data_IF_081605262802
#
_entry.id   IF_081605262802
#
_cell.length_a   1.000
_cell.length_b   1.000
_cell.length_c   1.000
_cell.angle_alpha   90.00
_cell.angle_beta   90.00
_cell.angle_gamma   90.00
#
_symmetry.space_group_name_H-M   'P 1'
#
loop_
_entity.id
_entity.type
_entity.pdbx_description
1 polymer ?
#
# COMPACT_ATOMS: atom_id res chain seq x y z
N UNK A 1 52.39 17.17 12.58
CA UNK A 1 51.21 17.65 12.74
C UNK A 1 50.49 17.18 11.46
N UNK A 2 49.65 15.79 11.18
CA UNK A 2 49.62 15.58 9.69
C UNK A 2 48.06 15.61 9.68
N UNK A 3 47.81 16.48 8.67
CA UNK A 3 46.58 17.30 8.35
C UNK A 3 46.20 15.71 7.15
N UNK A 4 45.61 15.23 7.40
CA UNK A 4 44.02 14.36 6.47
C UNK A 4 43.37 14.95 5.16
N UNK A 5 43.98 15.59 4.42
CA UNK A 5 43.42 16.15 2.76
C UNK A 5 42.60 15.18 2.20
N UNK A 6 41.16 14.80 2.57
CA UNK A 6 40.31 14.22 1.64
C UNK A 6 40.53 15.33 0.10
N UNK A 7 41.28 15.09 -0.65
CA UNK A 7 41.16 15.86 -1.97
C UNK A 7 39.81 15.39 -2.54
N UNK A 8 39.00 14.28 -2.27
CA UNK A 8 38.01 14.14 -3.29
C UNK A 8 36.38 14.81 -2.84
N UNK A 9 36.45 15.98 -1.23
CA UNK A 9 35.71 16.20 -1.14
C UNK A 9 36.15 17.32 -0.40
N UNK A 10 37.82 18.09 -0.14
CA UNK A 10 37.96 19.39 0.36
C UNK A 10 37.07 20.36 0.66
N UNK A 11 36.93 20.75 -1.09
CA UNK A 11 36.49 22.04 -1.21
C UNK A 11 34.81 22.30 -0.71
N UNK A 12 34.52 20.92 -1.00
CA UNK A 12 33.03 20.77 -0.62
C UNK A 12 32.83 21.06 1.09
N UNK A 13 33.81 20.82 2.04
CA UNK A 13 33.96 20.97 3.38
C UNK A 13 34.61 22.43 3.63
N UNK A 14 35.34 23.00 2.66
CA UNK A 14 35.30 24.46 2.90
C UNK A 14 34.23 25.33 2.77
N UNK A 15 33.27 24.89 2.03
CA UNK A 15 32.61 25.91 1.32
C UNK A 15 31.19 25.58 2.47
N UNK A 16 30.98 24.04 3.11
CA UNK A 16 30.26 23.88 4.09
C UNK A 16 30.27 24.66 5.56
N UNK A 17 31.72 24.66 5.59
CA UNK A 17 32.14 25.61 6.70
C UNK A 17 32.33 26.44 6.75
N UNK A 18 32.06 27.99 5.56
CA UNK A 18 32.41 29.08 5.57
C UNK A 18 30.63 29.37 5.32
N UNK A 19 29.74 28.86 5.01
CA UNK A 19 28.41 28.44 4.51
C UNK A 19 27.26 27.70 5.36
N UNK A 20 27.62 28.05 6.08
CA UNK A 20 26.54 27.54 7.46
C UNK A 20 25.25 26.54 6.48
N UNK A 21 24.36 27.54 5.89
CA UNK A 21 23.01 27.19 5.28
C UNK A 21 23.12 26.03 3.97
N UNK A 22 24.39 25.96 3.86
CA UNK A 22 24.91 24.37 2.86
C UNK A 22 24.98 23.36 3.72
N UNK A 23 25.24 22.93 4.76
CA UNK A 23 25.65 22.51 5.66
C UNK A 23 25.16 20.86 5.56
N UNK A 24 23.54 21.00 5.32
CA UNK A 24 22.91 19.57 5.47
C UNK A 24 22.53 19.58 3.81
N UNK A 25 22.95 20.11 2.97
CA UNK A 25 22.65 20.00 1.52
C UNK A 25 23.61 19.60 0.56
N UNK A 26 23.48 18.56 -0.32
CA UNK A 26 24.28 18.07 -1.78
C UNK A 26 25.22 19.37 -2.38
N UNK A 27 26.04 19.34 -1.96
CA UNK A 27 27.02 20.64 -2.45
C UNK A 27 28.10 19.98 -3.84
N UNK A 28 28.51 21.13 -4.52
CA UNK A 28 28.96 21.11 -5.78
C UNK A 28 30.10 21.71 -5.93
N UNK A 29 31.22 21.94 -6.26
CA UNK A 29 32.14 23.08 -6.64
C UNK A 29 32.81 23.22 -7.89
N UNK A 30 32.37 24.44 -8.60
CA UNK A 30 32.94 24.20 -10.18
C UNK A 30 34.39 24.85 -10.38
N UNK A 31 35.00 24.61 -11.08
CA UNK A 31 36.13 25.44 -11.73
C UNK A 31 36.09 26.83 -12.03
N UNK A 32 36.47 28.30 -11.78
CA UNK A 32 36.52 29.26 -11.83
C UNK A 32 35.92 29.75 -13.37
N UNK A 33 36.58 28.87 -14.19
CA UNK A 33 36.07 29.25 -15.55
C UNK A 33 35.79 28.45 -16.68
N UNK A 34 35.74 27.22 -16.02
CA UNK A 34 35.65 26.23 -17.37
C UNK A 34 34.26 25.49 -16.87
N UNK A 35 33.57 25.82 -15.90
CA UNK A 35 32.21 24.86 -15.81
C UNK A 35 32.43 23.68 -14.85
N UNK A 36 33.95 22.83 -14.89
CA UNK A 36 34.41 21.80 -14.58
C UNK A 36 34.05 21.29 -12.93
N UNK A 37 33.25 20.23 -12.63
CA UNK A 37 32.98 19.96 -11.39
C UNK A 37 34.56 19.36 -10.85
N UNK A 38 35.02 20.38 -9.86
CA UNK A 38 36.22 20.20 -9.11
C UNK A 38 35.77 19.00 -7.64
N UNK A 39 35.07 19.12 -7.15
CA UNK A 39 34.45 18.47 -5.74
C UNK A 39 33.35 18.56 -5.92
N UNK A 40 32.81 17.37 -5.08
CA UNK A 40 31.70 17.04 -5.03
C UNK A 40 31.00 16.10 -3.05
N UNK A 41 31.01 17.02 -2.26
CA UNK A 41 30.18 16.41 -1.12
C UNK A 41 29.57 15.01 -1.49
N UNK A 42 29.51 14.11 -0.24
CA UNK A 42 29.57 12.71 -0.41
C UNK A 42 27.55 12.07 -0.39
N UNK A 43 26.83 13.53 -0.46
CA UNK A 43 25.71 12.96 -0.52
C UNK A 43 25.57 13.54 -2.08
N UNK A 44 26.03 14.77 -2.80
CA UNK A 44 25.71 14.67 -4.06
C UNK A 44 26.49 13.90 -5.05
N UNK A 45 27.63 13.04 -4.40
CA UNK A 45 27.79 11.37 -5.23
C UNK A 45 26.70 10.68 -5.41
N UNK A 46 26.03 10.35 -4.20
CA UNK A 46 25.12 9.20 -4.17
C UNK A 46 24.31 9.68 -4.50
N UNK A 47 23.51 10.98 -4.99
CA UNK A 47 22.22 11.18 -5.08
C UNK A 47 22.36 11.61 -6.63
N UNK A 48 23.50 11.77 -7.50
CA UNK A 48 24.09 11.99 -9.16
C UNK A 48 24.25 10.35 -9.76
N UNK A 49 24.64 8.82 -8.33
CA UNK A 49 24.01 7.61 -9.06
C UNK A 49 22.63 7.10 -9.15
N UNK A 50 22.04 7.95 -8.30
CA UNK A 50 20.42 7.08 -7.64
C UNK A 50 19.54 7.69 -9.03
N UNK A 51 18.79 6.89 -9.95
CA UNK A 51 17.99 7.52 -10.76
C UNK A 51 16.58 8.11 -10.03
N UNK A 52 16.10 8.82 -11.09
CA UNK A 52 14.89 9.48 -10.53
C UNK A 52 13.67 8.92 -10.00
N UNK A 53 13.54 7.61 -10.87
CA UNK A 53 12.58 6.93 -10.35
C UNK A 53 12.61 5.87 -9.46
N UNK A 54 13.64 5.81 -8.37
CA UNK A 54 14.23 5.30 -7.63
C UNK A 54 13.62 6.25 -5.87
N UNK A 55 13.12 7.26 -6.39
CA UNK A 55 13.18 8.00 -5.23
C UNK A 55 11.43 7.77 -4.70
N UNK A 56 11.56 8.36 -3.26
CA UNK A 56 10.08 7.79 -3.04
C UNK A 56 9.29 8.42 -3.36
N UNK A 57 7.87 8.32 -3.48
CA UNK A 57 6.92 9.29 -4.37
C UNK A 57 7.05 9.57 -5.68
N UNK A 58 8.44 9.33 -6.37
CA UNK A 58 8.72 9.04 -8.23
C UNK A 58 8.69 7.57 -8.06
N UNK A 59 7.01 7.55 -8.90
CA UNK A 59 7.03 6.06 -9.27
C UNK A 59 7.51 6.43 -10.78
N UNK A 60 7.71 5.11 -11.78
CA UNK A 60 7.80 4.89 -13.26
C UNK A 60 6.59 5.94 -14.03
N UNK A 61 5.53 6.10 -13.55
CA UNK A 61 4.16 7.17 -14.33
C UNK A 61 4.63 8.38 -14.06
N UNK A 62 5.63 8.78 -12.83
CA UNK A 62 5.72 10.26 -12.37
C UNK A 62 7.20 10.89 -13.14
N UNK A 63 8.27 9.65 -13.11
CA UNK A 63 9.42 9.95 -13.77
C UNK A 63 9.50 9.96 -15.36
N UNK A 64 8.01 9.68 -16.32
CA UNK A 64 8.46 10.41 -17.90
C UNK A 64 8.47 11.51 -17.23
N UNK A 65 8.07 12.49 -17.05
CA UNK A 65 7.81 13.89 -17.53
C UNK A 65 9.14 14.77 -16.79
N UNK A 66 9.52 14.30 -15.97
CA UNK A 66 10.78 14.69 -15.54
C UNK A 66 11.96 14.52 -16.35
N UNK A 67 11.98 13.17 -16.79
CA UNK A 67 12.97 12.28 -17.91
C UNK A 67 12.74 13.42 -18.93
N UNK A 68 11.74 13.64 -19.65
CA UNK A 68 11.65 14.22 -20.50
C UNK A 68 12.37 15.92 -20.62
N UNK A 69 12.14 16.61 -19.44
CA UNK A 69 13.08 17.44 -19.15
C UNK A 69 14.63 17.69 -18.81
N UNK A 70 15.50 16.37 -19.02
CA UNK A 70 16.35 15.92 -18.61
C UNK A 70 17.06 15.61 -17.33
N UNK A 71 15.94 15.68 -16.39
CA UNK A 71 15.87 15.34 -15.08
C UNK A 71 15.99 13.59 -15.01
N UNK A 72 17.31 13.28 -14.94
CA UNK A 72 17.65 11.57 -15.02
C UNK A 72 17.96 11.09 -13.47
N UNK A 73 18.94 11.89 -12.55
CA UNK A 73 18.94 11.74 -11.16
C UNK A 73 18.55 12.65 -10.37
N UNK A 74 18.61 11.96 -9.20
CA UNK A 74 18.19 12.45 -7.73
C UNK A 74 18.95 13.95 -7.78
N UNK A 75 19.90 13.88 -8.00
CA UNK A 75 20.95 15.39 -7.32
C UNK A 75 20.35 16.64 -8.76
N UNK A 76 20.00 16.00 -9.77
CA UNK A 76 19.53 16.67 -10.99
C UNK A 76 17.62 17.05 -10.18
N UNK A 77 17.15 16.62 -9.91
CA UNK A 77 15.86 16.97 -8.86
C UNK A 77 16.17 17.38 -8.10
N UNK A 78 16.95 17.19 -7.13
CA UNK A 78 17.08 18.34 -6.08
C UNK A 78 17.89 19.53 -6.64
N UNK A 79 18.32 20.03 -7.50
CA UNK A 79 18.97 20.82 -7.99
C UNK A 79 17.73 21.65 -8.71
N UNK A 80 16.16 21.30 -8.73
CA UNK A 80 15.28 21.67 -9.54
C UNK A 80 14.55 23.35 -8.87
N UNK A 81 14.07 24.01 -9.16
CA UNK A 81 13.33 25.00 -8.72
C UNK A 81 12.22 24.32 -7.72
N UNK A 82 11.76 24.69 -6.45
CA UNK A 82 11.02 24.01 -5.68
C UNK A 82 9.31 24.47 -6.33
N UNK A 83 9.32 25.91 -6.67
CA UNK A 83 8.19 26.21 -7.35
C UNK A 83 7.48 25.85 -8.75
N UNK A 84 8.98 25.56 -9.27
CA UNK A 84 8.75 25.02 -10.87
C UNK A 84 8.21 23.43 -10.74
N UNK A 85 8.38 22.79 -9.22
CA UNK A 85 8.16 21.33 -9.49
C UNK A 85 6.33 21.66 -8.64
N UNK A 86 6.20 22.63 -8.20
CA UNK A 86 4.47 22.57 -7.19
C UNK A 86 3.92 23.26 -8.41
N UNK A 87 4.07 24.08 -9.39
CA UNK A 87 3.21 24.21 -10.52
C UNK A 87 3.01 23.06 -11.59
N UNK A 88 4.55 22.74 -11.87
CA UNK A 88 4.00 21.02 -12.71
C UNK A 88 3.79 20.06 -12.17
N UNK A 89 4.01 19.12 -10.92
CA UNK A 89 3.94 18.12 -10.37
C UNK A 89 2.48 18.12 -9.13
N UNK A 90 2.84 18.32 -8.22
CA UNK A 90 2.36 17.93 -6.66
C UNK A 90 3.51 18.63 -5.63
N UNK A 91 2.82 18.80 -4.68
CA UNK A 91 3.04 19.26 -3.35
C UNK A 91 3.80 18.29 -2.73
N UNK A 92 3.59 17.06 -2.66
CA UNK A 92 4.47 16.03 -2.37
C UNK A 92 5.89 15.87 -2.80
N UNK A 93 6.11 16.12 -3.84
CA UNK A 93 7.10 15.98 -4.76
C UNK A 93 7.79 17.25 -4.48
N UNK A 94 7.43 18.47 -4.32
CA UNK A 94 8.00 19.54 -4.12
C UNK A 94 9.09 19.26 -2.60
N UNK A 95 8.24 18.90 -1.24
CA UNK A 95 8.29 18.23 -0.78
C UNK A 95 9.76 17.52 -0.45
N UNK A 96 9.67 16.58 -1.46
CA UNK A 96 10.88 15.17 -1.73
C UNK A 96 11.88 16.28 -1.93
N UNK A 97 11.60 17.28 -2.94
CA UNK A 97 13.21 18.28 -3.18
C UNK A 97 13.42 18.74 -2.19
N UNK A 98 12.44 19.51 -0.99
CA UNK A 98 13.08 19.49 -0.22
C UNK A 98 14.14 18.67 0.52
N UNK A 99 13.26 17.64 0.99
CA UNK A 99 14.06 16.68 1.75
C UNK A 99 15.63 16.18 0.90
N UNK A 100 16.04 16.21 -0.12
CA UNK A 100 16.56 15.47 -0.89
C UNK A 100 18.00 16.80 -0.28
N UNK A 101 17.40 18.09 0.06
CA UNK A 101 18.04 19.47 0.23
C UNK A 101 18.16 19.33 1.68
N UNK A 102 17.80 18.50 2.53
CA UNK A 102 18.30 18.40 4.08
C UNK A 102 16.86 19.26 5.08
N UNK A 103 15.89 19.69 3.88
CA UNK A 103 14.85 20.51 4.68
C UNK A 103 13.72 19.83 4.90
N UNK A 104 13.87 19.20 6.29
CA UNK A 104 12.67 18.21 6.56
C UNK A 104 11.21 18.92 6.70
N UNK A 105 10.42 18.03 5.91
CA UNK A 105 9.36 18.38 5.29
C UNK A 105 8.13 17.42 5.72
N UNK A 106 8.53 15.83 5.37
CA UNK A 106 7.98 15.07 5.36
C UNK A 106 8.19 14.01 7.62
N UNK A 107 7.07 14.66 8.10
CA UNK A 107 7.18 13.83 9.55
C UNK A 107 7.01 12.46 9.29
N UNK A 108 7.43 11.99 10.94
CA UNK A 108 7.44 10.25 11.18
C UNK A 108 6.24 10.16 11.09
N UNK A 109 5.04 9.70 10.82
CA UNK A 109 3.97 9.39 11.10
C UNK A 109 3.85 8.60 12.55
N UNK A 110 3.57 9.16 14.07
CA UNK A 110 4.11 8.54 14.74
C UNK A 110 2.37 6.82 15.14
N UNK A 111 1.40 7.89 14.54
CA UNK A 111 0.49 6.80 14.84
C UNK A 111 -0.33 6.87 13.16
N UNK A 112 -0.19 5.87 12.34
CA UNK A 112 -1.21 5.49 11.02
C UNK A 112 -2.36 6.51 11.52
N UNK A 113 -3.65 6.94 10.49
CA UNK A 113 -4.65 7.52 10.59
C UNK A 113 -5.61 5.90 11.36
N UNK A 114 -6.56 6.19 11.29
CA UNK A 114 -7.72 4.78 11.45
C UNK A 114 -7.62 4.40 9.87
N UNK A 115 -7.46 3.38 9.26
CA UNK A 115 -8.15 2.55 8.10
C UNK A 115 -9.04 3.49 7.33
N UNK A 116 -9.58 4.07 6.52
CA UNK A 116 -10.79 3.98 6.28
C UNK A 116 -11.44 3.09 5.09
N UNK A 117 -10.77 1.91 4.89
CA UNK A 117 -11.10 1.05 4.46
C UNK A 117 -10.40 -0.46 4.48
N UNK A 118 -11.02 -1.12 4.66
CA UNK A 118 -10.26 -3.10 5.09
C UNK A 118 -11.02 -3.97 3.41
N UNK A 119 -9.57 -3.58 2.83
CA UNK A 119 -9.97 -4.50 1.26
C UNK A 119 -9.02 -5.83 1.72
N UNK A 120 -9.61 -7.12 1.57
CA UNK A 120 -9.62 -8.77 1.59
C UNK A 120 -9.39 -9.06 0.08
N UNK A 121 -8.59 -8.81 -0.98
CA UNK A 121 -8.10 -9.26 -1.96
C UNK A 121 -7.58 -10.41 -2.64
N UNK A 122 -7.38 -10.86 -3.20
CA UNK A 122 -6.28 -12.15 -3.77
C UNK A 122 -6.88 -12.43 -5.25
N UNK A 123 -5.89 -12.83 -5.66
CA UNK A 123 -5.84 -13.31 -7.55
C UNK A 123 -5.42 -14.99 -6.75
N UNK A 124 -6.47 -15.27 -7.80
CA UNK A 124 -6.65 -16.97 -8.07
C UNK A 124 -5.30 -17.37 -8.90
N UNK A 125 -5.08 -18.54 -8.41
CA UNK A 125 -4.05 -19.38 -9.36
C UNK A 125 -4.20 -19.95 -10.15
N UNK A 126 -5.53 -20.33 -10.22
CA UNK A 126 -6.61 -21.03 -11.61
C UNK A 126 -7.85 -19.94 -11.80
N UNK A 127 -8.58 -19.77 -12.82
CA UNK A 127 -9.52 -18.89 -13.19
C UNK A 127 -10.54 -19.90 -12.56
N UNK A 128 -11.27 -19.00 -12.09
CA UNK A 128 -12.59 -19.42 -11.43
C UNK A 128 -13.96 -19.31 -12.51
N UNK A 129 -14.66 -20.21 -12.86
CA UNK A 129 -15.62 -20.40 -13.76
C UNK A 129 -16.87 -20.74 -13.14
N UNK A 130 -16.83 -21.26 -11.62
CA UNK A 130 -18.14 -21.60 -11.39
C UNK A 130 -18.98 -20.60 -10.60
N UNK A 131 -19.76 -20.19 -10.68
CA UNK A 131 -20.55 -19.27 -8.92
C UNK A 131 -20.02 -20.03 -7.78
N UNK A 132 -20.27 -21.23 -7.54
CA UNK A 132 -20.06 -21.67 -6.03
C UNK A 132 -18.73 -21.77 -6.05
N UNK A 133 -17.50 -21.86 -6.59
CA UNK A 133 -16.40 -21.60 -6.29
C UNK A 133 -16.05 -20.37 -5.93
N UNK A 134 -16.51 -19.04 -6.61
CA UNK A 134 -16.48 -17.62 -6.66
C UNK A 134 -17.58 -17.13 -5.53
N UNK A 135 -18.09 -17.97 -4.53
CA UNK A 135 -19.27 -17.45 -3.33
C UNK A 135 -18.18 -17.96 -2.14
N UNK A 136 -17.51 -19.28 -2.55
CA UNK A 136 -16.54 -19.94 -1.39
C UNK A 136 -15.18 -18.65 -1.31
N UNK A 137 -14.67 -18.05 -2.12
CA UNK A 137 -13.67 -17.21 -2.27
C UNK A 137 -14.51 -16.09 -1.54
N UNK A 138 -14.90 -15.38 -2.01
CA UNK A 138 -15.65 -13.92 -1.89
C UNK A 138 -16.13 -14.06 -0.01
N UNK A 139 -16.84 -15.14 0.28
CA UNK A 139 -16.85 -16.00 1.58
C UNK A 139 -15.51 -15.55 2.34
N UNK A 140 -14.65 -16.22 2.33
CA UNK A 140 -13.26 -16.31 2.64
C UNK A 140 -12.81 -14.94 2.85
N UNK A 141 -12.62 -14.27 2.29
CA UNK A 141 -12.05 -12.98 1.84
C UNK A 141 -13.50 -12.13 3.16
N UNK A 142 -14.27 -12.20 3.22
CA UNK A 142 -15.18 -11.50 3.95
C UNK A 142 -15.35 -11.91 5.65
N UNK A 143 -14.95 -13.07 5.71
CA UNK A 143 -14.18 -14.06 6.65
C UNK A 143 -12.76 -12.90 7.12
N UNK A 144 -11.98 -12.79 6.41
CA UNK A 144 -11.02 -11.89 6.84
C UNK A 144 -10.62 -10.72 6.71
N UNK A 145 -11.69 -10.18 6.08
CA UNK A 145 -11.96 -8.90 6.39
C UNK A 145 -12.66 -8.29 7.58
N UNK A 146 -13.43 -9.31 7.79
CA UNK A 146 -14.32 -8.76 9.46
C UNK A 146 -13.25 -9.73 10.63
N UNK A 147 -12.89 -9.90 10.49
CA UNK A 147 -11.22 -10.31 11.41
C UNK A 147 -10.45 -9.48 11.25
N UNK A 148 -10.13 -8.66 10.50
CA UNK A 148 -9.27 -7.60 10.46
C UNK A 148 -10.15 -5.97 11.21
N UNK A 149 -11.13 -5.92 10.83
CA UNK A 149 -12.00 -5.11 11.22
C UNK A 149 -12.48 -5.05 12.93
N UNK A 150 -12.51 -6.00 13.24
CA UNK A 150 -12.50 -6.22 14.82
C UNK A 150 -10.97 -6.41 15.23
N UNK A 151 -10.24 -6.52 14.84
CA UNK A 151 -8.69 -6.26 15.56
C UNK A 151 -8.73 -4.71 15.28
N UNK A 152 -8.99 -3.86 14.68
CA UNK A 152 -9.29 -2.34 15.07
C UNK A 152 -10.12 -1.88 15.78
N UNK A 153 -10.96 -2.73 16.26
CA UNK A 153 -11.77 -2.27 16.78
C UNK A 153 -13.24 -1.05 16.39
N UNK A 154 -13.74 -1.59 15.03
CA UNK A 154 -14.24 -0.30 14.25
C UNK A 154 -15.87 -1.41 13.56
N UNK A 155 -16.47 -1.41 13.64
CA UNK A 155 -17.93 -1.42 12.76
C UNK A 155 -17.77 -0.64 11.20
N UNK A 156 -18.58 -1.53 10.84
CA UNK A 156 -18.60 -1.60 9.08
C UNK A 156 -20.20 -1.13 9.08
N UNK A 157 -20.19 0.29 7.79
CA UNK A 157 -21.89 -0.40 7.04
C UNK A 157 -21.87 -0.49 5.41
N UNK A 158 -21.20 -0.53 5.61
CA UNK A 158 -20.98 -0.78 3.78
C UNK A 158 -19.82 -1.47 3.36
N UNK A 159 -20.55 -2.83 2.48
CA UNK A 159 -19.56 -3.99 2.14
C UNK A 159 -19.58 -4.05 0.93
N UNK A 160 -18.24 -4.19 0.32
CA UNK A 160 -18.73 -4.02 -1.56
C UNK A 160 -17.51 -5.30 -1.76
N UNK A 161 -17.95 -5.83 -2.85
CA UNK A 161 -17.19 -7.26 -3.68
C UNK A 161 -17.06 -6.84 -5.10
N UNK A 162 -16.24 -7.15 -5.30
CA UNK A 162 -15.94 -6.91 -6.89
C UNK A 162 -15.42 -8.51 -7.46
N UNK A 163 -15.51 -8.37 -9.08
CA UNK A 163 -14.73 -9.67 -9.47
C UNK A 163 -14.35 -9.07 -10.85
N UNK A 164 -13.18 -9.66 -11.29
CA UNK A 164 -12.37 -8.89 -12.46
C UNK A 164 -11.86 -10.14 -13.51
N UNK A 165 -11.97 -10.22 -14.39
CA UNK A 165 -11.05 -11.26 -15.27
C UNK A 165 -9.63 -10.54 -15.90
N UNK A 166 -8.51 -10.58 -16.31
CA UNK A 166 -7.26 -10.72 -15.73
C UNK A 166 -7.54 -9.39 -17.35
N UNK A 167 -6.70 -8.48 -16.75
CA UNK A 167 -7.03 -7.22 -17.79
C UNK A 167 -5.01 -7.58 -19.70
N UNK A 168 -4.95 -8.86 -18.69
CA UNK A 168 -3.71 -9.03 -19.90
C UNK A 168 -4.32 -10.42 -21.16
N UNK A 169 -5.39 -11.08 -20.11
CA UNK A 169 -5.82 -12.06 -21.48
C UNK A 169 -5.84 -11.14 -22.66
N UNK A 170 -5.02 -11.86 -24.02
CA UNK A 170 -5.14 -11.10 -25.49
C UNK A 170 -6.16 -11.82 -25.97
N UNK A 171 -7.20 -12.59 -25.35
CA UNK A 171 -7.78 -13.37 -26.76
C UNK A 171 -9.48 -13.18 -25.68
N UNK A 172 -9.79 -12.27 -24.40
CA UNK A 172 -10.42 -12.38 -23.85
C UNK A 172 -11.38 -10.89 -23.36
N UNK A 173 -12.45 -10.75 -23.60
CA UNK A 173 -12.95 -9.13 -23.31
C UNK A 173 -12.88 -8.99 -21.80
N UNK A 174 -12.16 -7.88 -21.09
CA UNK A 174 -11.76 -7.86 -20.02
C UNK A 174 -13.25 -7.25 -19.08
N UNK A 175 -14.07 -7.73 -17.96
CA UNK A 175 -14.72 -7.82 -17.26
C UNK A 175 -14.56 -7.47 -15.92
N UNK A 176 -14.74 -6.80 -15.56
CA UNK A 176 -14.66 -6.42 -14.14
C UNK A 176 -15.82 -5.33 -13.83
N UNK A 177 -16.81 -5.80 -12.44
CA UNK A 177 -18.02 -5.59 -11.62
C UNK A 177 -17.65 -5.21 -10.53
N UNK A 178 -18.03 -4.12 -9.67
CA UNK A 178 -18.11 -3.58 -8.77
C UNK A 178 -19.57 -3.68 -7.71
N UNK A 179 -20.27 -4.68 -6.81
CA UNK A 179 -21.64 -4.04 -6.07
C UNK A 179 -21.03 -3.66 -4.71
N UNK A 180 -22.08 -3.46 -4.09
CA UNK A 180 -22.26 -3.06 -2.92
C UNK A 180 -23.23 -2.70 -2.12
N UNK A 181 -23.40 -3.46 -0.35
CA UNK A 181 -24.30 -3.69 -0.14
C UNK A 181 -24.48 -2.56 1.56
N UNK A 182 -24.94 -1.86 1.66
CA UNK A 182 -25.13 -0.59 2.89
C UNK A 182 -26.45 -0.98 3.87
N UNK A 183 -25.87 -1.84 4.84
CA UNK A 183 -26.08 -1.83 5.79
C UNK A 183 -27.11 -0.62 6.74
N UNK A 184 -28.19 -0.86 7.06
CA UNK A 184 -29.05 0.00 8.15
C UNK A 184 -28.16 0.29 9.46
N UNK A 185 -27.67 -1.11 9.97
CA UNK A 185 -26.80 -1.12 11.31
C UNK A 185 -25.38 -1.37 11.01
N UNK A 186 -24.25 -0.43 11.33
CA UNK A 186 -23.15 -0.43 11.63
C UNK A 186 -22.20 -1.65 12.06
N UNK A 187 -22.46 -3.39 11.62
CA UNK A 187 -22.00 -4.77 12.26
C UNK A 187 -20.23 -4.39 12.14
N UNK A 188 -19.71 -5.69 12.64
CA UNK A 188 -18.49 -6.36 12.90
C UNK A 188 -18.85 -7.75 13.00
N UNK A 189 -20.18 -8.64 12.86
CA UNK A 189 -20.17 -9.89 12.51
C UNK A 189 -20.19 -10.34 11.32
N UNK A 190 -19.55 -11.18 11.43
CA UNK A 190 -19.02 -12.12 10.47
C UNK A 190 -19.85 -12.80 9.18
N UNK A 191 -21.09 -13.13 10.15
CA UNK A 191 -22.57 -13.62 9.25
C UNK A 191 -23.02 -12.44 8.50
N UNK A 192 -23.49 -11.57 8.97
CA UNK A 192 -24.08 -10.49 8.12
C UNK A 192 -23.12 -9.33 7.45
N UNK A 193 -21.69 -9.49 7.51
CA UNK A 193 -20.97 -8.95 6.06
C UNK A 193 -20.49 -10.36 5.56
N UNK A 194 -20.36 -11.77 5.69
CA UNK A 194 -20.98 -12.96 4.61
C UNK A 194 -22.34 -12.45 3.84
N UNK A 195 -23.51 -12.33 4.88
CA UNK A 195 -24.85 -12.61 4.00
C UNK A 195 -24.55 -11.47 3.03
N UNK A 196 -23.89 -9.91 3.48
CA UNK A 196 -23.87 -8.95 2.61
C UNK A 196 -23.11 -8.87 1.07
N UNK A 197 -22.59 -10.12 1.61
CA UNK A 197 -20.95 -9.76 0.01
C UNK A 197 -21.82 -10.86 -0.34
N UNK A 198 -22.71 -12.15 0.16
CA UNK A 198 -23.11 -12.72 -1.24
C UNK A 198 -23.57 -12.32 -2.31
N UNK A 199 -24.71 -11.45 -1.14
CA UNK A 199 -25.90 -10.54 -1.89
C UNK A 199 -25.37 -9.48 -2.88
N UNK A 200 -24.13 -9.12 -2.77
CA UNK A 200 -23.46 -8.37 -3.58
C UNK A 200 -23.07 -8.97 -4.61
N UNK A 201 -22.53 -10.53 -4.43
CA UNK A 201 -21.80 -11.08 -5.37
C UNK A 201 -23.04 -11.62 -6.40
N UNK A 202 -23.66 -11.75 -6.01
CA UNK A 202 -25.43 -12.58 -7.07
C UNK A 202 -25.72 -11.32 -7.83
N UNK A 203 -25.27 -10.12 -7.67
CA UNK A 203 -25.84 -8.86 -8.60
C UNK A 203 -24.76 -8.85 -9.75
N UNK A 204 -23.68 -9.52 -9.49
CA UNK A 204 -22.28 -9.19 -10.37
C UNK A 204 -22.01 -10.04 -11.13
N UNK A 205 -22.26 -11.77 -10.46
CA UNK A 205 -21.49 -12.33 -11.48
C UNK A 205 -22.57 -12.41 -12.62
N UNK A 206 -21.60 -13.08 -13.86
CA UNK A 206 -22.22 -13.23 -14.96
C UNK A 206 -21.42 -14.51 -15.33
N UNK A 207 -22.32 -15.29 -15.79
CA UNK A 207 -21.67 -16.89 -16.61
C UNK A 207 -21.18 -16.69 -17.79
N UNK A 208 -19.97 -17.44 -17.63
CA UNK A 208 -19.14 -17.68 -19.11
C UNK A 208 -17.99 -16.73 -18.80
N UNK A 209 -17.88 -16.14 -18.24
CA UNK A 209 -16.57 -15.51 -17.78
C UNK A 209 -15.57 -15.97 -16.94
N UNK A 210 -14.14 -15.73 -17.01
CA UNK A 210 -12.98 -16.59 -16.33
C UNK A 210 -12.37 -15.92 -15.77
N UNK A 211 -12.81 -15.54 -14.03
CA UNK A 211 -12.51 -14.65 -13.38
C UNK A 211 -10.85 -14.82 -12.96
N UNK A 212 -10.42 -13.80 -12.95
CA UNK A 212 -8.92 -13.97 -12.26
C UNK A 212 -8.57 -13.43 -10.60
N UNK A 213 -9.41 -12.48 -10.61
CA UNK A 213 -9.48 -11.67 -9.46
C UNK A 213 -10.87 -11.28 -8.48
N UNK A 214 -10.79 -11.88 -7.04
CA UNK A 214 -12.45 -11.24 -6.21
C UNK A 214 -11.21 -10.41 -4.99
N UNK A 215 -12.62 -9.64 -4.47
CA UNK A 215 -12.37 -9.41 -3.01
C UNK A 215 -13.71 -8.83 -2.46
N UNK A 216 -13.39 -8.74 -1.20
CA UNK A 216 -14.45 -8.26 -0.30
C UNK A 216 -13.95 -6.64 0.53
N UNK A 217 -14.39 -5.88 0.22
CA UNK A 217 -14.23 -4.12 0.78
C UNK A 217 -15.15 -4.00 1.84
N UNK A 218 -14.55 -3.60 3.00
CA UNK A 218 -15.65 -3.11 3.78
C UNK A 218 -15.31 -1.41 4.00
N UNK A 219 -16.04 -0.58 4.32
CA UNK A 219 -15.61 0.81 4.28
C UNK A 219 -17.28 1.29 5.45
N UNK A 220 -16.78 2.39 5.37
CA UNK A 220 -17.84 3.34 6.53
C UNK A 220 -17.91 2.93 7.46
N UNK A 221 -16.54 3.36 8.47
CA UNK A 221 -16.35 2.68 9.78
C UNK A 221 -16.43 3.62 10.55
N UNK A 222 -17.30 3.04 11.97
CA UNK A 222 -17.50 4.13 13.32
C UNK A 222 -16.63 3.23 14.22
N UNK A 223 -16.48 4.13 15.22
CA UNK A 223 -15.93 3.34 16.43
C UNK A 223 -16.67 2.66 17.29
N UNK A 224 -17.73 3.37 17.33
CA UNK A 224 -19.19 3.23 18.37
C UNK A 224 -19.89 2.10 17.39
N UNK A 225 -20.30 0.99 17.54
CA UNK A 225 -21.65 0.34 17.26
C UNK A 225 -22.91 1.03 17.67
N UNK A 226 -22.90 2.31 18.40
CA UNK A 226 -24.32 2.96 18.32
C UNK A 226 -24.72 3.43 17.28
N UNK A 227 -25.91 2.89 16.50
CA UNK A 227 -26.32 3.49 15.90
C UNK A 227 -28.05 4.05 16.65
N UNK A 228 -28.46 5.09 16.26
CA UNK A 228 -29.65 5.23 17.03
C UNK A 228 -30.90 4.88 16.18
N UNK A 229 -31.25 3.61 16.78
CA UNK A 229 -31.76 3.07 16.44
C UNK A 229 -33.48 3.63 16.51
N UNK A 230 -33.78 3.96 15.03
CA UNK A 230 -35.46 4.64 14.93
C UNK A 230 -36.17 3.32 15.71
N UNK A 231 -37.24 4.48 16.19
CA UNK A 231 -38.17 3.34 17.07
C UNK A 231 -39.18 2.09 16.37
N UNK A 232 -39.05 2.00 14.94
CA UNK A 232 -39.54 1.42 14.04
C UNK A 232 -38.75 0.72 13.31
N UNK A 233 -37.26 0.50 13.50
CA UNK A 233 -36.49 -0.68 13.01
C UNK A 233 -36.61 -1.83 13.37
N UNK A 234 -37.01 -2.61 12.39
CA UNK A 234 -37.39 -4.01 12.50
C UNK A 234 -36.05 -4.81 12.51
N UNK A 235 -34.85 -4.61 12.03
CA UNK A 235 -33.73 -4.99 12.30
C UNK A 235 -32.50 -4.66 13.51
N UNK A 236 -32.97 -5.91 15.00
CA UNK A 236 -31.89 -6.08 15.84
C UNK A 236 -30.62 -6.30 15.54
N UNK A 237 -29.76 -5.82 16.30
CA UNK A 237 -28.50 -6.65 16.52
C UNK A 237 -28.53 -8.13 17.07
N UNK A 238 -28.01 -9.14 16.51
CA UNK A 238 -28.05 -10.60 17.07
C UNK A 238 -27.52 -10.17 18.14
N UNK A 239 -28.56 -10.49 19.21
CA UNK A 239 -27.78 -11.35 20.44
C UNK A 239 -26.37 -11.81 20.52
N UNK A 240 -25.88 -11.54 21.48
CA UNK A 240 -24.47 -12.37 21.83
C UNK A 240 -23.27 -12.14 20.79
N UNK A 241 -23.67 -11.05 19.70
CA UNK A 241 -23.17 -11.38 18.19
C UNK A 241 -21.51 -11.00 18.53
N UNK A 242 -20.99 -10.26 19.67
CA UNK A 242 -19.76 -10.30 20.52
C UNK A 242 -19.30 -10.82 20.70
N UNK A 243 -20.19 -11.44 21.70
CA UNK A 243 -19.21 -12.63 22.46
C UNK A 243 -18.81 -13.73 21.69
N UNK A 244 -20.02 -14.00 20.74
CA UNK A 244 -19.45 -15.49 19.80
C UNK A 244 -18.44 -14.91 18.91
N UNK A 245 -18.30 -13.70 18.21
CA UNK A 245 -17.14 -13.22 17.39
C UNK A 245 -15.94 -13.34 18.32
N UNK A 246 -15.76 -12.75 19.24
CA UNK A 246 -14.64 -13.16 20.54
C UNK A 246 -14.40 -14.59 20.46
N UNK A 247 -15.37 -15.42 20.50
CA UNK A 247 -15.00 -16.86 21.08
C UNK A 247 -14.15 -17.12 19.43
N UNK A 248 -14.78 -16.92 18.39
CA UNK A 248 -14.26 -17.91 17.26
C UNK A 248 -12.71 -16.92 16.82
N UNK A 249 -12.75 -15.90 17.34
CA UNK A 249 -11.35 -15.11 16.77
C UNK A 249 -10.05 -15.65 17.58
N UNK A 250 -10.86 -15.81 19.05
CA UNK A 250 -9.97 -16.38 20.09
C UNK A 250 -9.19 -18.16 20.20
N UNK A 251 -10.05 -18.59 19.17
CA UNK A 251 -9.80 -19.90 19.24
C UNK A 251 -9.13 -19.72 17.65
N UNK A 252 -8.91 -19.16 16.36
CA UNK A 252 -8.28 -18.70 15.24
C UNK A 252 -7.13 -18.36 15.73
N UNK A 253 -7.27 -17.42 16.79
CA UNK A 253 -5.71 -16.77 17.20
C UNK A 253 -4.78 -17.70 18.32
N UNK A 254 -5.56 -18.99 18.17
CA UNK A 254 -4.55 -19.40 19.53
C UNK A 254 -3.86 -20.72 18.98
N UNK A 255 -3.86 -20.81 17.72
CA UNK A 255 -2.95 -21.84 16.33
C UNK A 255 -3.06 -23.25 17.04
N UNK A 256 -4.22 -23.79 18.05
CA UNK A 256 -4.88 -25.29 18.38
C UNK A 256 -5.39 -25.81 17.43
N UNK A 257 -6.17 -24.99 16.26
CA UNK A 257 -7.16 -25.11 14.76
C UNK A 257 -7.88 -23.78 14.56
N UNK A 258 -8.11 -24.28 13.45
CA UNK A 258 -8.85 -23.51 12.44
C UNK A 258 -10.62 -23.48 12.46
N UNK A 259 -10.96 -22.87 12.85
CA UNK A 259 -13.26 -22.68 12.48
C UNK A 259 -12.92 -21.96 11.51
N UNK A 260 -13.89 -21.66 10.76
CA UNK A 260 -14.69 -21.41 9.12
C UNK A 260 -16.17 -21.27 9.44
N UNK A 261 -16.71 -20.37 8.54
CA UNK A 261 -18.50 -20.54 8.10
C UNK A 261 -18.28 -21.64 7.59
N UNK A 262 -19.09 -22.53 7.44
CA UNK A 262 -19.76 -23.35 6.56
C UNK A 262 -19.70 -22.66 4.61
N UNK A 263 -20.32 -21.30 4.76
CA UNK A 263 -19.92 -20.88 3.22
C UNK A 263 -18.54 -20.69 2.51
N UNK A 264 -17.85 -21.35 3.34
CA UNK A 264 -16.37 -21.01 2.37
C UNK A 264 -15.98 -21.90 1.94
N UNK A 265 -16.51 -23.23 2.39
CA UNK A 265 -15.81 -24.65 1.95
C UNK A 265 -14.72 -25.22 2.87
N UNK A 266 -14.22 -26.11 2.44
CA UNK A 266 -13.65 -27.17 3.51
C UNK A 266 -12.37 -27.46 2.86
N UNK A 267 -12.09 -27.20 1.00
CA UNK A 267 -11.00 -26.81 0.42
C UNK A 267 -10.90 -26.20 -0.83
N UNK A 268 -10.38 -24.83 -1.30
CA UNK A 268 -10.68 -24.19 -2.19
C UNK A 268 -9.61 -24.35 -3.06
N UNK A 269 -9.77 -25.04 -4.35
CA UNK A 269 -9.30 -25.26 -5.11
C UNK A 269 -7.83 -23.97 -5.80
N UNK A 270 -8.33 -23.01 -5.48
CA UNK A 270 -7.94 -21.84 -6.01
C UNK A 270 -7.25 -21.02 -5.39
N UNK A 271 -6.16 -21.69 -4.71
CA UNK A 271 -4.85 -21.41 -4.07
C UNK A 271 -4.00 -20.27 -4.75
N UNK A 272 -3.81 -19.27 -4.34
CA UNK A 272 -2.96 -17.78 -4.42
C UNK A 272 -1.76 -18.28 -5.25
N UNK A 273 -0.61 -18.41 -6.44
CA UNK A 273 0.18 -18.85 -6.81
C UNK A 273 1.36 -17.84 -6.38
N UNK A 274 2.22 -18.25 -5.24
CA UNK A 274 3.31 -17.79 -4.60
C UNK A 274 4.62 -18.26 -5.17
N UNK A 275 4.79 -18.65 -6.15
CA UNK A 275 6.31 -18.66 -7.01
C UNK A 275 7.12 -17.55 -7.10
N UNK A 276 6.58 -16.07 -7.03
CA UNK A 276 7.35 -15.09 -6.85
C UNK A 276 7.78 -14.26 -5.53
N UNK A 277 7.81 -15.29 -4.61
CA UNK A 277 7.90 -14.70 -3.38
C UNK A 277 9.49 -14.17 -3.04
N UNK A 278 9.68 -12.76 -3.03
CA UNK A 278 10.79 -11.85 -2.16
C UNK A 278 10.99 -12.83 -0.91
N UNK A 279 12.52 -13.17 -0.72
CA UNK A 279 12.50 -13.36 0.09
C UNK A 279 12.62 -12.30 1.79
N UNK A 280 12.84 -13.26 2.81
CA UNK A 280 12.02 -13.08 3.99
C UNK A 280 13.22 -11.77 4.46
N UNK A 281 13.24 -10.69 3.99
CA UNK A 281 14.73 -9.90 4.76
C UNK A 281 14.27 -9.67 6.40
N UNK A 282 13.00 -9.29 6.64
CA UNK A 282 12.68 -8.69 8.02
C UNK A 282 12.57 -9.65 9.28
N UNK A 283 12.11 -11.08 8.39
CA UNK A 283 11.46 -11.91 9.59
C UNK A 283 12.79 -13.36 9.51
N UNK A 284 13.79 -13.38 8.41
CA UNK A 284 14.17 -14.30 8.56
C UNK A 284 16.09 -14.17 8.37
N UNK A 285 16.63 -14.43 9.27
CA UNK A 285 18.15 -13.56 8.93
C UNK A 285 19.12 -14.33 7.70
N UNK A 286 18.81 -15.15 7.88
CA UNK A 286 19.51 -16.15 6.55
C UNK A 286 19.30 -15.55 4.96
N UNK A 287 18.02 -14.99 4.76
CA UNK A 287 17.73 -13.99 3.55
C UNK A 287 18.09 -12.66 3.57
N UNK A 288 19.04 -11.85 4.37
CA UNK A 288 19.24 -10.76 4.54
C UNK A 288 20.30 -10.81 3.52
N UNK A 289 20.24 -9.67 2.53
CA UNK A 289 20.98 -9.55 1.43
C UNK A 289 22.86 -9.28 2.41
N UNK A 290 23.90 -9.97 1.85
CA UNK A 290 25.28 -9.47 2.36
C UNK A 290 25.83 -8.57 1.56
N UNK A 291 26.10 -7.77 1.98
CA UNK A 291 26.78 -6.65 1.53
C UNK A 291 27.81 -6.57 1.48
N UNK A 292 28.94 -7.25 0.70
CA UNK A 292 30.56 -6.76 0.42
C UNK A 292 30.98 -5.44 0.21
N UNK A 293 32.14 -5.26 0.27
CA UNK A 293 33.05 -4.00 -0.24
C UNK A 293 34.28 -4.61 -1.10
N UNK A 294 33.77 -4.52 -2.68
CA UNK A 294 35.18 -4.88 -3.34
C UNK A 294 35.36 -3.90 -3.91
#
# INVERSE_FOLDING_TARGET
>A
MFALADVNSFYTSCEKVFRPDLRDRPVVVLSNNDGCVIARSAEAKLLSLQPVEEIWGVGRRISKKPNTLGITTALQQARTNPTFIRKNFNVVLKRTVQELNGESCISLEDAPPPKQQIVCSRSFGERITTYEAMRQAVCQYAERAAEKLRGERQFCRHIAVFVKTSPFAVTEPYHGNLASEKLLIPTQDTRDIIAAAVRALDRIWVDGHRYAKAGCMLNDFTPTGVSQLNLFDEVQPRERSEQLMQVLDGINHSGKGKIWFASRGIAPEWQMKMELLSPAYTTRWADIPAAKLT
#
